data_IF_144406031626
#
_entry.id   IF_144406031626
#
_cell.length_a   1.000
_cell.length_b   1.000
_cell.length_c   1.000
_cell.angle_alpha   90.00
_cell.angle_beta   90.00
_cell.angle_gamma   90.00
#
_symmetry.space_group_name_H-M   'P 1'
#
loop_
_entity.id
_entity.type
_entity.pdbx_description
1 polymer ?
#
# COMPACT_ATOMS: atom_id res chain seq x y z
N UNK A 1 12.91 -53.50 4.59
CA UNK A 1 11.78 -53.02 4.15
C UNK A 1 12.40 -51.41 4.36
N UNK A 2 11.94 -50.92 3.62
CA UNK A 2 12.27 -49.12 3.52
C UNK A 2 11.02 -48.70 3.49
N UNK A 3 10.46 -47.78 4.64
CA UNK A 3 8.96 -46.94 3.91
C UNK A 3 9.37 -45.87 3.59
N UNK A 4 8.85 -45.72 2.45
CA UNK A 4 8.96 -44.07 1.67
C UNK A 4 8.70 -43.38 2.71
N UNK A 5 9.65 -42.61 2.67
CA UNK A 5 9.26 -40.92 3.00
C UNK A 5 8.66 -40.14 1.96
N UNK A 6 7.63 -39.52 2.43
CA UNK A 6 6.58 -38.20 1.53
C UNK A 6 6.99 -37.66 2.39
N UNK A 7 7.96 -36.64 1.61
CA UNK A 7 7.99 -35.40 1.91
C UNK A 7 7.27 -34.44 1.84
N UNK A 8 6.86 -33.49 2.63
CA UNK A 8 5.41 -32.74 2.62
C UNK A 8 5.73 -31.99 1.32
N UNK A 9 4.89 -32.36 0.85
CA UNK A 9 4.51 -31.33 -0.72
C UNK A 9 3.43 -30.45 -0.04
N UNK A 10 3.85 -29.20 -0.26
CA UNK A 10 3.25 -27.93 0.12
C UNK A 10 1.97 -28.46 -0.59
N UNK A 11 0.70 -28.29 -0.01
CA UNK A 11 -0.53 -28.25 -0.99
C UNK A 11 -0.61 -27.23 -1.65
N UNK A 12 -1.26 -27.45 -2.99
CA UNK A 12 -1.37 -26.16 -3.93
C UNK A 12 -2.50 -25.72 -3.24
N UNK A 13 -2.25 -24.26 -3.75
CA UNK A 13 -3.31 -23.21 -2.99
C UNK A 13 -4.84 -23.52 -3.32
N UNK A 14 -5.52 -23.23 -2.56
CA UNK A 14 -7.16 -23.09 -2.70
C UNK A 14 -7.52 -22.20 -3.69
N UNK A 15 -8.53 -22.01 -4.67
CA UNK A 15 -9.45 -20.92 -5.28
C UNK A 15 -9.61 -20.04 -4.50
N UNK A 16 -10.16 -20.00 -3.29
CA UNK A 16 -10.61 -18.74 -2.43
C UNK A 16 -9.09 -18.53 -1.87
N UNK A 17 -8.33 -18.91 -2.02
CA UNK A 17 -6.98 -18.42 -1.82
C UNK A 17 -6.72 -17.46 -2.57
N UNK A 18 -6.39 -18.40 -3.88
CA UNK A 18 -6.25 -17.19 -5.15
C UNK A 18 -7.02 -16.22 -5.50
N UNK A 19 -7.94 -16.18 -5.00
CA UNK A 19 -9.08 -15.22 -5.72
C UNK A 19 -8.80 -14.14 -4.27
N UNK A 20 -8.47 -14.68 -3.38
CA UNK A 20 -8.23 -13.35 -2.57
C UNK A 20 -7.04 -13.08 -2.30
N UNK A 21 -5.96 -13.34 -3.12
CA UNK A 21 -4.62 -12.87 -3.06
C UNK A 21 -4.59 -11.93 -4.54
N UNK A 22 -5.53 -12.33 -5.46
CA UNK A 22 -5.79 -11.72 -6.68
C UNK A 22 -6.31 -10.34 -6.49
N UNK A 23 -7.46 -10.52 -5.53
CA UNK A 23 -7.73 -9.20 -4.97
C UNK A 23 -7.14 -8.65 -3.98
N UNK A 24 -6.15 -9.08 -3.31
CA UNK A 24 -5.00 -8.20 -2.50
C UNK A 24 -4.21 -7.29 -3.58
N UNK A 25 -3.64 -7.97 -4.06
CA UNK A 25 -2.51 -7.54 -5.48
C UNK A 25 -3.33 -6.31 -6.23
N UNK A 26 -4.54 -6.70 -6.66
CA UNK A 26 -5.11 -5.47 -7.32
C UNK A 26 -5.04 -4.59 -6.24
N UNK A 27 -5.37 -4.74 -4.95
CA UNK A 27 -5.43 -3.39 -4.25
C UNK A 27 -4.32 -2.62 -4.06
N UNK A 28 -3.49 -3.37 -3.73
CA UNK A 28 -1.98 -3.34 -3.66
C UNK A 28 -1.40 -1.78 -5.24
N UNK A 29 -1.49 -2.53 -6.25
CA UNK A 29 -1.48 -1.67 -7.46
C UNK A 29 -2.15 -0.42 -7.47
N UNK A 30 -3.60 -0.77 -7.06
CA UNK A 30 -3.80 0.77 -7.18
C UNK A 30 -3.83 1.71 -5.55
N UNK A 31 -3.49 1.04 -4.67
CA UNK A 31 -2.79 2.15 -3.60
C UNK A 31 -1.68 2.50 -3.56
N UNK A 32 -1.05 2.06 -4.40
CA UNK A 32 0.58 2.06 -5.11
C UNK A 32 0.45 3.30 -6.30
N UNK A 33 -0.09 3.12 -6.74
CA UNK A 33 -0.89 3.91 -8.19
C UNK A 33 -1.00 5.50 -7.53
N UNK A 34 -2.28 5.66 -6.07
CA UNK A 34 -2.65 6.54 -5.17
C UNK A 34 -1.14 7.14 -4.89
N UNK A 35 -0.74 6.77 -4.01
CA UNK A 35 1.00 6.93 -3.28
C UNK A 35 1.48 7.81 -4.09
N UNK A 36 2.00 7.14 -5.41
CA UNK A 36 2.82 7.64 -6.39
C UNK A 36 2.25 9.34 -7.06
N UNK A 37 0.41 9.14 -6.94
CA UNK A 37 -0.13 10.39 -7.66
C UNK A 37 0.19 11.34 -5.99
N UNK A 38 -0.45 11.37 -4.92
CA UNK A 38 -0.36 12.06 -4.19
C UNK A 38 1.10 12.50 -4.15
N UNK A 39 2.63 11.54 -4.14
CA UNK A 39 4.04 12.67 -3.82
C UNK A 39 4.00 13.50 -5.16
N UNK A 40 3.53 13.05 -6.53
CA UNK A 40 3.57 13.97 -7.24
C UNK A 40 2.64 15.22 -7.18
N UNK A 41 1.58 15.11 -6.45
CA UNK A 41 0.56 16.42 -6.44
C UNK A 41 1.32 17.46 -5.24
N UNK A 42 1.91 16.50 -4.38
CA UNK A 42 2.83 16.62 -3.27
C UNK A 42 3.97 17.95 -3.92
N UNK A 43 4.89 17.32 -4.25
CA UNK A 43 6.18 18.05 -5.17
C UNK A 43 5.42 19.04 -6.03
N UNK A 44 4.39 19.31 -6.72
CA UNK A 44 4.05 20.32 -7.37
C UNK A 44 3.36 21.09 -6.73
N UNK A 45 3.14 21.15 -4.95
CA UNK A 45 2.36 22.33 -4.63
C UNK A 45 1.17 22.23 -4.43
N UNK A 46 0.50 21.03 -4.92
CA UNK A 46 -0.95 20.86 -5.31
C UNK A 46 -1.84 20.22 -4.34
N UNK A 47 -1.85 20.95 -2.70
CA UNK A 47 -1.46 19.99 -1.54
C UNK A 47 -3.08 19.57 -1.72
N UNK A 48 -4.07 20.39 -2.11
CA UNK A 48 -5.67 19.66 -1.75
C UNK A 48 -5.88 18.24 -2.37
N UNK A 49 -5.79 18.61 -3.78
CA UNK A 49 -5.60 17.02 -4.43
C UNK A 49 -4.67 16.65 -4.16
N UNK A 50 -3.56 16.58 -3.43
CA UNK A 50 -2.69 15.51 -2.53
C UNK A 50 -2.93 14.80 -1.54
N UNK A 51 -3.97 15.42 -0.56
CA UNK A 51 -5.05 15.29 0.38
C UNK A 51 -5.96 14.38 -0.13
N UNK A 52 -6.84 14.34 -0.88
CA UNK A 52 -7.38 13.79 -1.60
C UNK A 52 -7.22 12.13 -2.15
N UNK A 53 -5.72 12.62 -2.80
CA UNK A 53 -5.61 10.83 -3.11
C UNK A 53 -4.89 10.65 -1.81
N UNK A 54 -4.58 11.25 -0.56
CA UNK A 54 -3.87 10.33 0.50
C UNK A 54 -5.11 9.66 0.98
N UNK A 55 -6.46 10.19 1.02
CA UNK A 55 -7.42 9.83 1.86
C UNK A 55 -7.92 8.57 0.88
N UNK A 56 -8.06 8.44 -0.41
CA UNK A 56 -7.98 7.19 -1.21
C UNK A 56 -7.15 6.36 -0.76
N UNK A 57 -5.98 6.62 -1.16
CA UNK A 57 -5.14 5.55 -0.03
C UNK A 57 -5.19 5.12 1.37
N UNK A 58 -5.35 5.68 1.87
CA UNK A 58 -6.13 5.04 3.40
C UNK A 58 -6.85 4.07 3.38
N UNK A 59 -8.41 4.22 2.93
CA UNK A 59 -8.91 3.92 2.34
C UNK A 59 -8.62 1.93 1.66
N UNK A 60 -7.96 2.48 0.58
CA UNK A 60 -7.41 1.13 -0.14
C UNK A 60 -6.68 0.49 1.22
N UNK A 61 -5.95 0.58 1.88
CA UNK A 61 -4.37 0.75 2.63
C UNK A 61 -5.88 -0.30 4.26
N UNK A 62 -6.57 0.47 4.49
CA UNK A 62 -7.96 -0.23 5.44
C UNK A 62 -8.47 -0.88 4.86
N UNK A 63 -8.63 -1.65 3.55
CA UNK A 63 -9.64 -2.66 3.04
C UNK A 63 -8.45 -4.15 2.69
N UNK A 64 -7.41 -3.33 2.63
CA UNK A 64 -6.18 -4.55 2.04
C UNK A 64 -5.92 -4.90 3.26
N UNK A 65 -6.30 -4.63 4.35
CA UNK A 65 -5.77 -4.92 5.84
C UNK A 65 -6.83 -5.94 7.24
N UNK A 66 -7.85 -5.33 6.07
CA UNK A 66 -8.96 -6.23 5.97
C UNK A 66 -8.94 -7.93 5.81
N UNK A 67 -8.12 -7.95 4.64
CA UNK A 67 -7.82 -8.85 3.93
C UNK A 67 -6.99 -9.46 4.05
N UNK A 68 -6.26 -9.29 5.61
CA UNK A 68 -4.78 -9.95 5.67
C UNK A 68 -3.85 -10.68 5.30
N UNK A 69 -3.09 -9.49 4.00
CA UNK A 69 -2.09 -10.14 3.21
C UNK A 69 -0.92 -10.74 4.01
N UNK A 70 -0.60 -11.55 3.18
CA UNK A 70 0.69 -12.53 3.75
C UNK A 70 1.68 -12.88 2.67
N UNK A 71 2.98 -13.49 3.01
CA UNK A 71 4.34 -13.63 2.09
C UNK A 71 4.20 -11.96 1.80
N UNK A 72 4.81 -12.23 0.24
CA UNK A 72 5.65 -10.96 0.04
C UNK A 72 3.88 -9.55 -0.10
N UNK A 73 2.97 -10.15 -0.60
CA UNK A 73 1.96 -9.16 -0.53
C UNK A 73 1.99 -8.63 0.81
N UNK A 74 2.54 -8.93 1.93
CA UNK A 74 2.51 -8.11 3.61
C UNK A 74 3.63 -7.25 3.36
N UNK A 75 4.46 -7.53 3.04
CA UNK A 75 5.98 -6.53 2.98
C UNK A 75 5.58 -5.92 2.28
N UNK A 76 4.75 -6.07 0.84
CA UNK A 76 4.31 -4.61 0.12
C UNK A 76 3.42 -3.40 1.16
N UNK A 77 2.50 -4.12 1.50
CA UNK A 77 1.39 -3.36 2.65
C UNK A 77 2.21 -2.61 3.10
N UNK A 78 2.87 -3.35 4.51
CA UNK A 78 3.84 -2.98 4.80
C UNK A 78 4.57 -1.56 4.83
N UNK A 79 5.13 -1.62 3.69
CA UNK A 79 5.53 -0.23 3.19
C UNK A 79 5.18 0.68 2.21
N UNK A 80 3.93 0.28 1.93
CA UNK A 80 2.38 1.17 1.61
C UNK A 80 2.08 2.33 2.97
N UNK A 81 2.05 1.33 4.17
CA UNK A 81 1.90 1.67 5.70
C UNK A 81 2.84 2.78 5.25
N UNK A 82 3.92 2.58 5.41
CA UNK A 82 5.53 3.35 6.02
C UNK A 82 5.33 4.91 4.89
N UNK A 83 4.45 4.93 3.75
CA UNK A 83 4.42 5.73 2.54
C UNK A 83 3.09 6.72 3.17
N UNK A 84 2.44 5.98 3.67
CA UNK A 84 1.39 6.89 4.10
C UNK A 84 1.68 7.32 5.14
N UNK A 85 2.72 7.05 5.50
CA UNK A 85 3.15 8.03 7.40
C UNK A 85 3.81 9.40 6.91
N UNK A 86 4.68 9.25 5.79
CA UNK A 86 5.21 9.93 4.86
C UNK A 86 4.58 11.01 4.48
N UNK A 87 3.44 10.22 3.74
CA UNK A 87 2.48 11.54 2.60
C UNK A 87 1.98 12.74 3.92
N UNK A 88 1.62 11.94 5.02
CA UNK A 88 0.17 12.73 6.24
C UNK A 88 1.65 14.17 6.54
N UNK A 89 2.61 12.83 6.85
CA UNK A 89 3.34 14.26 7.67
C UNK A 89 3.97 15.32 6.79
N UNK A 90 3.83 14.53 5.18
CA UNK A 90 4.07 16.30 4.55
C UNK A 90 3.62 17.29 4.50
N UNK A 91 1.68 16.68 4.09
CA UNK A 91 0.87 17.01 4.37
C UNK A 91 0.14 18.18 5.42
N UNK A 92 0.68 17.41 6.60
CA UNK A 92 0.90 17.87 7.72
C UNK A 92 1.68 18.90 8.61
N UNK A 93 2.80 19.32 7.70
CA UNK A 93 4.10 20.01 7.94
C UNK A 93 3.56 21.20 6.94
N UNK A 94 3.25 22.31 8.20
CA UNK A 94 3.05 23.47 7.44
C UNK A 94 3.80 23.92 6.00
N UNK A 95 3.66 24.85 5.05
CA UNK A 95 4.78 24.86 3.71
C UNK A 95 5.18 25.98 4.87
N UNK A 96 7.53 26.21 4.40
CA UNK A 96 7.98 27.33 4.77
C UNK A 96 6.94 28.58 4.49
N UNK A 97 7.25 29.06 5.55
CA UNK A 97 6.46 30.75 5.35
C UNK A 97 7.47 31.31 3.83
N UNK A 98 6.51 31.77 2.86
CA UNK A 98 7.14 32.21 1.56
C UNK A 98 7.71 33.32 1.83
N UNK A 99 9.42 32.97 1.63
CA UNK A 99 10.48 34.10 2.31
C UNK A 99 9.92 35.31 1.48
N UNK A 100 9.45 36.63 2.03
CA UNK A 100 9.06 37.84 1.86
C UNK A 100 9.76 38.23 0.80
N UNK A 101 9.59 38.34 -0.91
CA UNK A 101 10.35 38.83 -2.02
C UNK A 101 9.89 40.03 -1.33
N UNK A 102 11.13 41.39 -1.38
CA UNK A 102 11.81 42.61 -0.32
C UNK A 102 11.49 43.45 -1.99
#
# INVERSE_FOLDING_TARGET
>A
MSSPRVSPQPAAPTPEALKKNGLIATMLLHATAASVRARDLLARGLFEQARTRLLLLEELVTQIEVLEPSGDMKRSFEMLLDEVRRLETALGAEPPPEEGSP
#
